data_IF_253497982328
#
_entry.id   IF_253497982328
#
_cell.length_a   1.000
_cell.length_b   1.000
_cell.length_c   1.000
_cell.angle_alpha   90.00
_cell.angle_beta   90.00
_cell.angle_gamma   90.00
#
_symmetry.space_group_name_H-M   'P 1'
#
loop_
_entity.id
_entity.type
_entity.pdbx_description
1 polymer ?
#
# COMPACT_ATOMS: atom_id res chain seq x y z
N UNK A 1 -5.78 4.81 7.60
CA UNK A 1 -5.38 3.62 7.28
C UNK A 1 -4.85 2.91 8.51
N UNK A 2 -4.86 1.87 8.88
CA UNK A 2 -4.49 0.98 9.75
C UNK A 2 -4.27 -0.19 9.56
N UNK A 3 -3.49 -0.69 10.68
CA UNK A 3 -3.45 -2.20 10.47
C UNK A 3 -3.27 -3.28 12.13
N UNK A 4 -3.40 -4.45 11.97
CA UNK A 4 -3.14 -5.52 13.18
C UNK A 4 -2.74 -6.40 12.69
N UNK A 5 -1.81 -6.84 13.92
CA UNK A 5 -0.60 -7.66 13.91
C UNK A 5 -0.77 -8.52 15.08
N UNK A 6 0.00 -9.71 15.00
CA UNK A 6 0.60 -10.53 16.08
C UNK A 6 1.53 -10.07 17.44
N UNK A 7 1.84 -10.16 18.91
CA UNK A 7 2.56 -9.25 19.28
C UNK A 7 3.41 -10.28 20.03
N UNK A 8 3.02 -11.47 20.16
CA UNK A 8 3.60 -12.86 21.65
C UNK A 8 3.84 -13.84 21.33
N UNK A 9 3.87 -13.94 19.55
CA UNK A 9 4.91 -15.22 19.70
C UNK A 9 5.96 -14.97 18.58
N UNK A 10 6.72 -15.84 18.75
CA UNK A 10 8.32 -15.70 18.58
C UNK A 10 9.24 -14.82 19.45
N UNK A 11 9.16 -13.66 19.35
CA UNK A 11 9.29 -12.74 20.32
C UNK A 11 7.87 -11.70 21.50
N UNK A 12 8.58 -11.44 22.46
CA UNK A 12 7.83 -10.14 23.12
C UNK A 12 7.01 -8.79 22.69
N UNK A 13 7.66 -8.70 20.58
CA UNK A 13 7.14 -7.90 20.01
C UNK A 13 6.49 -8.47 18.30
N UNK A 14 6.23 -9.92 19.37
CA UNK A 14 5.04 -10.49 17.65
C UNK A 14 6.17 -10.82 16.43
N UNK A 15 7.37 -11.19 16.51
CA UNK A 15 8.59 -11.12 15.29
C UNK A 15 8.22 -12.65 14.86
N UNK A 16 8.18 -13.27 15.18
CA UNK A 16 7.64 -14.57 15.16
C UNK A 16 7.05 -15.05 13.86
N UNK A 17 5.52 -14.23 13.97
CA UNK A 17 3.89 -14.85 13.29
C UNK A 17 4.05 -13.57 12.72
N UNK A 18 4.34 -11.98 12.88
CA UNK A 18 4.63 -10.76 11.99
C UNK A 18 5.27 -11.57 10.56
N UNK A 19 6.45 -12.26 11.11
CA UNK A 19 7.14 -13.05 9.33
C UNK A 19 6.06 -13.97 8.87
N UNK A 20 5.46 -14.66 9.59
CA UNK A 20 4.59 -15.96 8.96
C UNK A 20 3.46 -15.29 8.68
N UNK A 21 3.08 -13.39 8.63
CA UNK A 21 1.67 -13.55 7.93
C UNK A 21 0.87 -12.83 8.79
N UNK A 22 1.14 -13.09 10.39
CA UNK A 22 -0.13 -12.60 11.06
C UNK A 22 -0.06 -10.91 11.12
N UNK A 23 -1.01 -10.19 10.16
CA UNK A 23 -0.91 -8.77 10.10
C UNK A 23 -2.30 -8.61 9.25
N UNK A 24 -2.49 -7.69 9.32
CA UNK A 24 -3.94 -7.46 8.29
C UNK A 24 -4.43 -5.76 8.21
N UNK A 25 -5.15 -5.79 7.39
CA UNK A 25 -5.48 -4.19 7.47
C UNK A 25 -6.98 -3.76 8.11
N UNK A 26 -6.86 -2.41 8.07
CA UNK A 26 -7.88 -2.09 9.36
C UNK A 26 -8.06 -0.54 8.53
N UNK A 27 -9.47 -0.58 7.55
CA UNK A 27 -9.75 0.87 7.40
C UNK A 27 -10.94 1.82 8.28
N UNK A 28 -10.63 2.54 8.90
CA UNK A 28 -11.87 3.31 9.17
C UNK A 28 -11.83 4.28 8.26
N UNK A 29 -13.32 4.67 7.87
CA UNK A 29 -13.81 5.85 7.40
C UNK A 29 -14.47 6.90 8.39
N UNK A 30 -13.95 8.15 7.64
CA UNK A 30 -14.88 9.59 8.04
C UNK A 30 -16.30 9.53 7.21
N UNK A 31 -17.33 9.89 7.87
CA UNK A 31 -18.48 9.82 7.17
C UNK A 31 -18.13 10.78 5.93
N UNK A 32 -18.69 10.27 4.89
CA UNK A 32 -18.22 11.36 3.17
C UNK A 32 -16.98 10.89 2.46
N UNK A 33 -16.25 9.55 3.49
CA UNK A 33 -15.19 9.38 2.73
C UNK A 33 -15.66 8.69 1.19
N UNK A 34 -14.65 8.93 0.37
CA UNK A 34 -15.11 7.94 -1.06
C UNK A 34 -14.62 6.67 -0.76
N UNK A 35 -15.30 5.84 -1.55
CA UNK A 35 -15.71 4.45 -1.47
C UNK A 35 -14.72 4.19 -2.76
N UNK A 36 -14.02 2.83 -2.27
CA UNK A 36 -13.39 2.04 -3.92
C UNK A 36 -14.30 1.18 -4.64
N UNK A 37 -14.40 1.02 -5.60
CA UNK A 37 -14.74 -0.18 -6.21
C UNK A 37 -13.67 -1.23 -5.73
N UNK A 38 -12.28 -1.43 -5.68
CA UNK A 38 -11.88 -2.57 -5.29
C UNK A 38 -10.55 -2.09 -4.19
N UNK A 39 -10.72 -2.59 -3.30
CA UNK A 39 -9.36 -2.53 -2.20
C UNK A 39 -8.70 -3.74 -2.29
N UNK A 40 -7.00 -3.18 -2.87
CA UNK A 40 -6.23 -3.73 -2.67
C UNK A 40 -5.11 -3.53 -1.48
N UNK A 41 -4.90 -4.82 -0.97
CA UNK A 41 -3.69 -4.62 0.46
C UNK A 41 -2.77 -4.90 0.06
N UNK A 42 -1.27 -4.43 0.02
CA UNK A 42 -0.15 -4.63 -0.23
C UNK A 42 0.90 -5.02 1.10
N UNK A 43 1.23 -5.59 1.75
CA UNK A 43 2.37 -5.33 2.75
C UNK A 43 3.47 -6.31 2.36
N UNK A 44 5.15 -4.93 2.34
CA UNK A 44 6.02 -5.83 2.58
C UNK A 44 6.31 -5.88 3.73
N UNK A 45 6.82 -7.71 3.87
CA UNK A 45 7.11 -8.10 4.58
C UNK A 45 8.21 -8.44 4.48
N UNK A 46 9.84 -7.97 5.35
CA UNK A 46 10.70 -8.20 4.94
C UNK A 46 11.20 -8.18 3.22
N UNK A 47 11.36 -8.70 2.54
CA UNK A 47 11.72 -9.38 1.20
C UNK A 47 10.57 -9.71 0.84
N UNK A 48 9.79 -9.71 1.19
CA UNK A 48 8.10 -10.29 0.75
C UNK A 48 7.19 -9.37 0.25
N UNK A 49 6.25 -9.57 -0.91
CA UNK A 49 4.89 -8.95 -0.56
C UNK A 49 3.81 -9.84 -0.29
N UNK A 50 3.01 -9.98 0.47
CA UNK A 50 2.41 -10.37 1.45
C UNK A 50 2.43 -11.80 1.37
N UNK A 51 3.75 -11.82 1.77
CA UNK A 51 4.71 -13.28 2.41
C UNK A 51 5.08 -14.04 1.25
N UNK A 52 4.33 -13.63 -0.19
CA UNK A 52 4.56 -14.33 -1.56
C UNK A 52 6.68 -14.12 -1.82
N UNK A 53 6.65 -15.66 -2.36
CA UNK A 53 7.93 -15.64 -2.85
C UNK A 53 8.29 -14.67 -3.91
N UNK A 54 9.68 -14.05 -4.30
CA UNK A 54 9.83 -13.55 -5.29
C UNK A 54 9.29 -13.95 -6.59
N UNK A 55 9.02 -12.69 -7.45
CA UNK A 55 8.42 -12.78 -8.74
C UNK A 55 6.62 -14.09 -8.84
N UNK A 56 6.95 -13.99 -7.66
CA UNK A 56 5.17 -14.74 -7.35
C UNK A 56 4.11 -13.54 -6.45
N UNK A 57 3.93 -12.00 -6.49
CA UNK A 57 3.66 -11.14 -5.91
C UNK A 57 1.97 -11.33 -6.88
N UNK A 58 1.13 -10.43 -6.17
CA UNK A 58 -0.11 -10.65 -5.75
C UNK A 58 -0.05 -9.61 -7.40
N UNK A 59 -1.20 -9.86 -8.78
CA UNK A 59 -1.47 -9.18 -9.40
C UNK A 59 -2.89 -8.27 -9.09
N UNK A 60 -3.46 -7.12 -9.14
CA UNK A 60 -4.57 -6.62 -9.24
C UNK A 60 -5.03 -6.45 -10.33
N UNK A 61 -5.95 -6.89 -10.78
CA UNK A 61 -6.52 -6.30 -12.16
C UNK A 61 -7.77 -5.65 -11.80
N UNK A 62 -8.44 -4.44 -12.59
CA UNK A 62 -8.99 -3.57 -12.69
C UNK A 62 -9.34 -3.07 -14.17
N UNK A 63 -10.63 -2.16 -14.64
CA UNK A 63 -10.96 -1.65 -15.75
C UNK A 63 -10.64 -0.39 -15.63
N UNK A 64 -10.08 0.47 -16.55
CA UNK A 64 -10.09 1.82 -16.65
C UNK A 64 -10.83 2.14 -15.93
N UNK A 65 -10.63 3.47 -15.43
CA UNK A 65 -11.77 4.22 -14.37
C UNK A 65 -12.14 3.79 -13.21
N UNK A 66 -11.99 2.19 -13.27
CA UNK A 66 -12.50 1.85 -11.66
C UNK A 66 -11.76 2.62 -10.99
N UNK A 67 -12.15 2.89 -9.48
CA UNK A 67 -11.48 3.05 -8.06
C UNK A 67 -10.90 2.54 -7.45
N UNK A 68 -9.66 2.17 -7.56
CA UNK A 68 -8.73 1.31 -6.58
C UNK A 68 -8.31 2.11 -5.28
N UNK A 69 -8.45 1.39 -3.67
CA UNK A 69 -7.82 2.27 -2.96
C UNK A 69 -6.91 0.61 -2.53
N UNK A 70 -5.35 1.60 -2.37
CA UNK A 70 -4.57 0.80 -1.86
C UNK A 70 -4.43 0.97 -0.49
N UNK A 71 -4.21 -0.14 0.32
CA UNK A 71 -3.43 -0.45 2.14
C UNK A 71 -2.82 -0.57 1.86
N UNK A 72 -1.37 0.08 2.09
CA UNK A 72 0.17 -0.57 2.04
C UNK A 72 0.50 -0.17 3.70
N UNK A 73 1.21 -1.30 4.01
CA UNK A 73 1.53 -1.70 5.34
C UNK A 73 3.11 -2.49 4.89
N UNK A 74 4.15 -2.48 6.02
CA UNK A 74 5.28 -2.19 6.05
C UNK A 74 5.42 -2.99 7.36
N UNK A 75 6.26 -4.16 7.38
CA UNK A 75 6.71 -5.27 8.75
C UNK A 75 7.99 -6.21 7.89
N UNK A 76 8.72 -6.49 9.17
CA UNK A 76 10.24 -6.97 8.97
C UNK A 76 11.18 -5.79 9.42
N UNK A 77 12.63 -5.92 8.94
CA UNK A 77 13.33 -5.33 8.97
C UNK A 77 13.86 -4.02 8.13
N UNK A 78 13.48 -4.43 7.06
CA UNK A 78 13.89 -3.82 6.47
C UNK A 78 13.17 -1.77 6.14
N UNK A 79 14.12 -1.31 5.54
CA UNK A 79 13.10 0.12 4.94
C UNK A 79 12.78 -0.16 3.53
N UNK A 80 11.71 0.70 2.80
CA UNK A 80 11.19 -0.10 1.36
C UNK A 80 11.10 1.84 0.96
N UNK A 81 10.54 1.50 -0.44
CA UNK A 81 9.89 2.84 -0.76
C UNK A 81 9.10 1.66 -2.08
N UNK A 82 7.52 2.26 -1.96
CA UNK A 82 6.51 1.84 -2.63
C UNK A 82 6.09 2.69 -3.74
N UNK A 83 6.52 2.13 -4.88
CA UNK A 83 6.28 2.99 -6.44
C UNK A 83 5.29 2.31 -6.71
N UNK A 84 4.35 2.80 -7.55
CA UNK A 84 3.52 2.60 -8.69
C UNK A 84 3.69 2.91 -10.32
N UNK A 85 3.50 2.48 -10.93
CA UNK A 85 3.84 3.32 -12.47
C UNK A 85 2.55 3.75 -12.88
N UNK A 86 2.62 5.12 -13.49
CA UNK A 86 1.81 5.89 -14.50
C UNK A 86 0.84 6.42 -13.71
N UNK A 87 0.79 5.89 -11.53
CA UNK A 87 -0.18 6.39 -11.45
C UNK A 87 0.55 7.20 -10.13
N UNK A 88 -0.46 8.69 -9.29
CA UNK A 88 0.17 8.81 -8.25
C UNK A 88 -1.17 9.63 -7.42
N UNK A 89 -0.69 10.00 -6.24
CA UNK A 89 -1.64 9.94 -5.03
C UNK A 89 -1.20 11.18 -4.61
N UNK A 90 -2.09 12.00 -3.85
CA UNK A 90 -1.69 12.94 -2.52
C UNK A 90 -1.30 11.99 -1.08
N UNK A 91 0.03 12.43 -0.50
CA UNK A 91 0.77 12.07 0.42
C UNK A 91 -0.15 12.98 2.15
N UNK A 92 -1.35 12.23 2.14
CA UNK A 92 -2.40 13.10 3.20
C UNK A 92 -3.26 11.25 3.56
N UNK A 93 -4.15 11.98 4.57
CA UNK A 93 -4.53 10.53 4.67
C UNK A 93 -5.47 9.68 3.43
N UNK A 94 -5.67 10.18 2.83
CA UNK A 94 -6.92 9.84 1.67
C UNK A 94 -6.17 8.88 0.46
N UNK A 95 -5.01 9.47 0.08
CA UNK A 95 -4.19 10.03 -1.24
C UNK A 95 -5.17 10.93 -2.00
N UNK A 96 -6.10 11.56 -1.22
CA UNK A 96 -6.98 12.30 -2.33
C UNK A 96 -6.60 14.01 -2.59
N UNK A 97 -6.08 14.63 -3.23
CA UNK A 97 -6.08 16.37 -2.43
C UNK A 97 -7.41 16.83 -1.97
N UNK A 98 -7.83 17.25 -0.74
CA UNK A 98 -9.47 18.02 -0.86
C UNK A 98 -10.11 18.98 -1.53
N UNK A 99 -9.03 19.51 -1.95
CA UNK A 99 -9.36 20.76 -3.11
C UNK A 99 -8.06 21.20 -3.73
N UNK A 100 -8.30 22.18 -4.20
CA UNK A 100 -7.43 23.30 -5.08
C UNK A 100 -6.32 24.21 -3.84
N UNK A 101 -6.48 23.99 -2.84
CA UNK A 101 -5.73 24.53 -1.00
C UNK A 101 -5.31 23.68 -0.39
N UNK A 102 -5.11 22.39 -0.99
CA UNK A 102 -4.64 21.17 -0.39
C UNK A 102 -3.11 21.57 -0.40
N UNK A 103 -2.37 21.16 0.81
CA UNK A 103 -0.85 21.81 -0.14
C UNK A 103 0.00 20.74 -0.34
N UNK A 104 -0.89 19.45 0.08
CA UNK A 104 -0.13 18.07 0.05
C UNK A 104 0.73 17.79 -1.01
N UNK A 105 1.78 17.22 -0.84
CA UNK A 105 2.43 16.54 -2.26
C UNK A 105 2.05 15.52 -2.88
N UNK A 106 1.95 15.75 -4.00
CA UNK A 106 1.71 15.02 -5.45
C UNK A 106 2.59 13.59 -5.48
N UNK A 107 2.56 12.15 -5.24
CA UNK A 107 3.99 11.82 -5.49
C UNK A 107 3.20 10.37 -5.74
N UNK A 108 4.48 9.72 -6.22
CA UNK A 108 4.03 7.91 -6.87
C UNK A 108 5.03 7.08 -5.92
N UNK A 109 6.05 7.30 -4.90
CA UNK A 109 7.08 6.85 -4.53
C UNK A 109 7.07 7.10 -3.24
N UNK A 110 7.21 6.31 -1.87
CA UNK A 110 7.09 6.87 -0.63
C UNK A 110 7.46 5.79 -0.02
N UNK A 111 8.82 6.40 1.09
CA UNK A 111 9.59 5.85 1.80
C UNK A 111 8.74 4.80 3.11
N UNK A 112 9.08 3.92 3.33
CA UNK A 112 8.22 3.20 4.57
C UNK A 112 8.92 2.14 5.61
N UNK A 113 8.92 2.27 6.65
CA UNK A 113 9.44 1.17 7.53
C UNK A 113 8.43 0.58 8.31
N UNK A 114 9.22 0.10 8.97
CA UNK A 114 8.73 -1.14 9.98
C UNK A 114 7.39 -0.62 10.83
N UNK A 115 6.39 -1.34 10.64
CA UNK A 115 4.55 -0.63 11.12
C UNK A 115 4.39 0.51 10.62
N UNK A 116 5.02 0.99 9.69
CA UNK A 116 4.39 2.20 9.03
C UNK A 116 2.76 1.17 8.22
N UNK A 117 1.70 2.34 7.92
CA UNK A 117 0.88 2.19 7.13
C UNK A 117 0.24 3.34 6.98
N UNK A 118 -0.13 3.45 5.36
CA UNK A 118 -0.96 4.57 4.67
C UNK A 118 -1.67 3.74 3.59
N UNK A 119 -2.67 4.28 2.99
CA UNK A 119 -3.19 4.37 1.90
C UNK A 119 -3.60 5.29 1.02
N UNK A 120 -4.13 5.22 -0.17
CA UNK A 120 -4.43 5.73 -1.34
C UNK A 120 -5.54 5.48 -2.04
N UNK A 121 -5.89 6.21 -2.52
CA UNK A 121 -6.83 5.50 -3.67
C UNK A 121 -6.55 6.72 -5.20
N UNK A 122 -6.61 5.66 -6.19
CA UNK A 122 -6.30 6.13 -7.80
C UNK A 122 -7.54 5.76 -8.51
N UNK A 123 -7.64 6.24 -9.39
CA UNK A 123 -8.13 6.08 -10.89
C UNK A 123 -7.74 5.17 -11.84
N UNK A 124 -8.12 3.93 -11.92
CA UNK A 124 -7.04 3.18 -13.09
C UNK A 124 -7.15 3.40 -14.12
N UNK A 125 -5.64 3.47 -14.65
CA UNK A 125 -5.25 4.24 -16.13
C UNK A 125 -5.95 5.74 -16.57
N UNK A 126 -6.22 6.68 -15.50
CA UNK A 126 -6.48 7.62 -15.70
C UNK A 126 -5.08 8.64 -16.14
N UNK A 127 -5.79 9.26 -17.49
CA UNK A 127 -4.83 9.53 -18.72
C UNK A 127 -3.70 8.70 -19.35
N UNK A 128 -3.39 7.58 -18.80
CA UNK A 128 -2.38 6.65 -19.34
C UNK A 128 -2.74 5.60 -20.08
N UNK A 129 -4.46 5.31 -19.28
CA UNK A 129 -5.02 4.22 -20.26
C UNK A 129 -5.18 2.66 -19.65
N UNK A 130 -5.05 1.64 -20.33
CA UNK A 130 -5.01 0.33 -19.54
C UNK A 130 -3.47 -0.27 -20.06
N UNK A 131 -2.95 -1.34 -19.51
CA UNK A 131 -1.91 -1.54 -19.46
C UNK A 131 -1.76 -2.74 -17.94
N UNK A 132 -0.32 -3.14 -18.28
CA UNK A 132 0.13 -3.89 -17.29
C UNK A 132 1.20 -3.18 -16.51
N UNK A 133 0.51 -1.96 -15.68
CA UNK A 133 1.19 -1.09 -14.77
C UNK A 133 1.84 -1.65 -13.49
N UNK A 134 3.20 -1.50 -13.42
CA UNK A 134 3.77 -2.51 -12.34
C UNK A 134 3.87 -1.61 -10.85
N UNK A 135 4.21 -1.89 -9.81
CA UNK A 135 4.56 -1.85 -8.50
C UNK A 135 5.37 -2.49 -8.06
N UNK A 136 6.05 -1.73 -7.34
CA UNK A 136 7.62 -2.60 -6.86
C UNK A 136 7.77 -2.17 -5.46
N UNK A 137 8.90 -2.51 -4.98
CA UNK A 137 9.56 -1.63 -4.14
C UNK A 137 10.82 -0.90 -4.71
N UNK A 138 11.08 -0.02 -5.04
CA UNK A 138 12.01 0.85 -5.87
C UNK A 138 13.36 1.02 -4.93
N UNK A 139 13.95 0.51 -3.82
CA UNK A 139 15.13 -0.67 -3.58
C UNK A 139 16.02 -1.07 -4.56
N UNK A 140 16.87 -0.66 -5.07
CA UNK A 140 17.26 -1.52 -6.42
C UNK A 140 17.54 -2.95 -6.15
N UNK A 141 18.12 -3.25 -5.10
CA UNK A 141 18.44 -4.81 -4.87
C UNK A 141 17.14 -5.42 -4.03
N UNK A 142 16.01 -4.64 -4.00
CA UNK A 142 14.83 -5.35 -3.55
C UNK A 142 13.54 -5.92 -4.50
#
# INVERSE_FOLDING_TARGET
>A
YWHYHDHVVGTDHGTGDIRKAMYGPVVVRRKGDILPDQTCTVVFNDMMINNMTAYNSVNFEATVADRLEFVMITHGEYYHTFHIHGHRWAHNRTGILTGPDDPSRVIDNQICGRADSFGLQIIAGERIGAGAWMYHCHVQSH
#
